data_IF_056610502774
#
_entry.id   IF_056610502774
#
_cell.length_a   1.000
_cell.length_b   1.000
_cell.length_c   1.000
_cell.angle_alpha   90.00
_cell.angle_beta   90.00
_cell.angle_gamma   90.00
#
_symmetry.space_group_name_H-M   'P 1'
#
loop_
_entity.id
_entity.type
_entity.pdbx_description
1 polymer ?
#
# COMPACT_ATOMS: atom_id res chain seq x y z
N UNK A 1 -13.72 -5.73 20.18
CA UNK A 1 -14.30 -4.98 19.42
C UNK A 1 -13.79 -3.46 19.47
N UNK A 2 -12.26 -3.11 18.84
CA UNK A 2 -11.91 -1.34 19.13
C UNK A 2 -13.03 -0.73 18.67
N UNK A 3 -13.16 0.57 19.48
CA UNK A 3 -13.99 1.81 18.83
C UNK A 3 -13.92 2.06 17.35
N UNK A 4 -14.66 1.31 16.69
CA UNK A 4 -14.65 2.59 15.38
C UNK A 4 -15.03 3.87 15.51
N UNK A 5 -14.82 4.63 15.44
CA UNK A 5 -15.55 6.07 15.02
C UNK A 5 -16.99 6.46 15.45
N UNK A 6 -17.25 6.98 16.55
CA UNK A 6 -18.29 6.75 17.07
C UNK A 6 -19.60 7.79 15.85
N UNK A 7 -18.55 8.27 15.22
CA UNK A 7 -19.78 9.20 13.39
C UNK A 7 -18.87 8.23 12.40
N UNK A 8 -19.06 7.14 11.91
CA UNK A 8 -18.46 6.64 10.70
C UNK A 8 -18.29 7.26 9.39
N UNK A 9 -19.66 7.92 9.19
CA UNK A 9 -19.52 9.01 7.99
C UNK A 9 -18.48 10.25 8.33
N UNK A 10 -18.07 10.32 9.79
CA UNK A 10 -17.03 11.21 9.87
C UNK A 10 -15.36 10.58 9.53
N UNK A 11 -15.52 8.99 9.07
CA UNK A 11 -14.22 8.48 8.96
C UNK A 11 -13.44 9.01 7.61
N UNK A 12 -12.50 8.49 7.28
CA UNK A 12 -11.50 8.16 6.20
C UNK A 12 -10.77 6.85 5.99
N UNK A 13 -11.50 5.90 5.58
CA UNK A 13 -11.23 4.75 5.27
C UNK A 13 -10.03 4.03 4.26
N UNK A 14 -8.73 3.81 4.75
CA UNK A 14 -7.94 3.77 4.14
C UNK A 14 -7.77 1.86 4.25
N UNK A 15 -7.68 1.28 3.12
CA UNK A 15 -7.85 -0.15 2.64
C UNK A 15 -6.46 -0.79 2.44
N UNK A 16 -5.76 -1.92 3.06
CA UNK A 16 -5.00 -2.30 1.95
C UNK A 16 -5.78 -3.81 0.79
N UNK A 17 -5.17 -4.07 0.40
CA UNK A 17 -5.80 -4.93 -0.92
C UNK A 17 -5.49 -6.59 -0.41
N UNK A 18 -4.23 -7.00 -0.73
CA UNK A 18 -3.75 -8.59 -0.92
C UNK A 18 -3.85 -8.71 0.54
N UNK A 19 -4.02 -9.75 1.31
CA UNK A 19 -4.38 -10.44 2.36
C UNK A 19 -5.17 -9.81 3.09
N UNK A 20 -5.61 -8.49 3.17
CA UNK A 20 -6.52 -7.98 4.25
C UNK A 20 -8.17 -7.49 3.30
N UNK A 21 -8.51 -7.13 2.12
CA UNK A 21 -9.52 -7.29 1.10
C UNK A 21 -9.91 -8.79 0.33
N UNK A 22 -8.84 -8.86 0.04
CA UNK A 22 -8.91 -10.62 -0.56
C UNK A 22 -7.80 -11.74 0.04
N UNK A 23 -8.28 -12.66 -0.31
CA UNK A 23 -7.15 -13.87 0.14
C UNK A 23 -5.79 -13.81 -0.77
N UNK A 24 -4.15 -14.31 0.32
CA UNK A 24 -3.06 -14.01 -0.34
C UNK A 24 -3.25 -15.08 -0.83
N UNK A 25 -3.04 -15.38 -2.61
CA UNK A 25 -3.03 -15.92 -3.79
C UNK A 25 -1.16 -16.61 -3.91
N UNK A 26 -1.10 -17.54 -4.09
CA UNK A 26 0.06 -18.47 -4.95
C UNK A 26 0.96 -17.22 -5.54
N UNK A 27 0.56 -16.67 -6.40
CA UNK A 27 0.68 -15.68 -7.27
C UNK A 27 -0.13 -14.47 -7.56
N UNK A 28 0.73 -13.20 -7.81
CA UNK A 28 0.33 -12.55 -7.81
C UNK A 28 -1.27 -12.08 -9.45
N UNK A 29 -1.00 -12.89 -10.01
CA UNK A 29 -1.96 -12.71 -11.12
C UNK A 29 -3.06 -13.80 -10.61
N UNK A 30 -3.07 -15.06 -9.68
CA UNK A 30 -3.80 -15.47 -9.19
C UNK A 30 -5.16 -15.32 -8.27
N UNK A 31 -4.71 -14.04 -7.90
CA UNK A 31 -5.83 -13.55 -6.77
C UNK A 31 -7.34 -13.31 -7.25
N UNK A 32 -8.15 -13.98 -6.13
CA UNK A 32 -9.71 -13.92 -6.66
C UNK A 32 -10.57 -12.99 -5.90
N UNK A 33 -11.00 -11.75 -6.61
CA UNK A 33 -11.90 -11.05 -6.13
C UNK A 33 -13.53 -11.52 -5.50
N UNK A 34 -14.00 -11.65 -4.31
CA UNK A 34 -14.98 -11.77 -4.34
C UNK A 34 -16.28 -10.98 -5.17
N UNK A 35 -17.35 -11.40 -5.67
CA UNK A 35 -17.90 -10.57 -7.15
C UNK A 35 -18.69 -9.37 -6.51
N UNK A 36 -19.21 -9.52 -5.47
CA UNK A 36 -19.64 -8.96 -4.19
C UNK A 36 -19.04 -7.26 -3.96
N UNK A 37 -17.67 -7.41 -3.81
CA UNK A 37 -16.80 -6.44 -2.92
C UNK A 37 -16.55 -5.47 -4.00
N UNK A 38 -16.69 -5.25 -5.23
CA UNK A 38 -16.36 -3.44 -5.52
C UNK A 38 -17.97 -3.21 -5.62
N UNK A 39 -18.78 -4.04 -5.53
CA UNK A 39 -20.53 -2.95 -5.25
C UNK A 39 -20.16 -2.60 -4.15
N UNK A 40 -19.74 -3.50 -2.92
CA UNK A 40 -19.88 -3.01 -1.87
C UNK A 40 -18.49 -1.44 -1.38
N UNK A 41 -17.56 -1.78 -1.63
CA UNK A 41 -16.63 -0.74 -1.73
C UNK A 41 -17.41 0.53 -2.42
N UNK A 42 -17.74 0.36 -3.57
CA UNK A 42 -18.62 1.74 -3.93
C UNK A 42 -19.27 2.28 -3.04
N UNK A 43 -20.75 1.37 -2.11
CA UNK A 43 -21.66 1.66 -1.95
C UNK A 43 -20.78 2.75 -0.33
N UNK A 44 -20.28 1.97 0.33
CA UNK A 44 -19.50 2.63 1.11
C UNK A 44 -18.78 3.69 1.05
N UNK A 45 -18.21 3.59 0.01
CA UNK A 45 -17.48 5.37 -1.00
C UNK A 45 -18.11 6.11 -0.56
N UNK A 46 -19.46 6.01 -1.34
CA UNK A 46 -20.67 6.82 -1.38
C UNK A 46 -21.00 7.51 0.13
N UNK A 47 -21.40 6.76 0.90
CA UNK A 47 -21.99 6.76 2.64
C UNK A 47 -20.80 7.59 3.07
N UNK A 48 -19.17 7.63 2.71
CA UNK A 48 -18.42 8.42 3.07
C UNK A 48 -17.79 9.41 2.40
N UNK A 49 -19.12 9.82 1.49
CA UNK A 49 -18.93 10.94 0.56
C UNK A 49 -17.54 11.26 -0.25
N UNK A 50 -16.80 9.56 -0.79
CA UNK A 50 -15.79 9.74 -1.38
C UNK A 50 -14.44 9.23 -0.79
N UNK A 51 -14.65 9.41 0.65
CA UNK A 51 -13.21 9.20 1.58
C UNK A 51 -13.11 7.79 2.10
N UNK A 52 -12.98 6.99 1.04
CA UNK A 52 -11.81 5.60 0.87
C UNK A 52 -11.48 5.43 -0.21
N UNK A 53 -10.33 4.49 0.26
CA UNK A 53 -9.09 4.27 -0.75
C UNK A 53 -8.38 3.30 -0.52
N UNK A 54 -8.43 2.44 -1.30
CA UNK A 54 -7.56 0.94 -1.40
C UNK A 54 -6.05 1.80 -1.49
N UNK A 55 -5.18 1.26 -0.62
CA UNK A 55 -3.61 1.30 -0.63
C UNK A 55 -3.07 0.48 -0.73
N UNK A 56 -2.16 0.21 -1.86
CA UNK A 56 -1.63 -1.13 -1.91
C UNK A 56 -0.13 -1.24 -2.32
N UNK A 57 0.56 -2.05 -2.34
CA UNK A 57 2.19 -2.58 -3.17
C UNK A 57 1.76 -2.72 -4.80
N UNK A 58 0.59 -3.31 -5.31
CA UNK A 58 0.27 -3.48 -6.29
C UNK A 58 0.45 -2.19 -7.47
N UNK A 59 0.91 -2.36 -8.59
CA UNK A 59 0.58 -1.27 -9.63
C UNK A 59 -0.72 -1.25 -9.76
N UNK A 60 -0.98 0.49 -10.36
CA UNK A 60 -2.58 1.37 -9.96
C UNK A 60 -3.08 0.49 -11.02
N UNK A 61 -2.79 0.12 -12.64
CA UNK A 61 -3.52 -0.35 -13.42
C UNK A 61 -3.89 -2.15 -12.99
N UNK A 62 -3.15 -2.85 -12.01
CA UNK A 62 -3.53 -4.03 -11.69
C UNK A 62 -4.96 -3.49 -10.56
N UNK A 63 -4.81 -2.76 -10.04
CA UNK A 63 -5.72 -2.45 -8.48
C UNK A 63 -7.32 -1.79 -9.68
N UNK A 64 -6.79 -1.67 -10.44
CA UNK A 64 -8.33 -1.35 -11.48
C UNK A 64 -8.23 -2.40 -12.47
N UNK A 65 -7.84 -3.30 -12.68
CA UNK A 65 -7.91 -4.64 -13.09
C UNK A 65 -9.03 -5.01 -12.48
N UNK A 66 -8.29 -5.71 -10.75
CA UNK A 66 -9.04 -6.27 -9.89
C UNK A 66 -9.89 -5.47 -8.82
N UNK A 67 -9.90 -4.60 -9.09
CA UNK A 67 -11.24 -3.52 -8.61
C UNK A 67 -11.80 -2.55 -9.80
N UNK A 68 -12.30 -2.69 -10.05
CA UNK A 68 -12.59 -1.52 -11.83
C UNK A 68 -13.99 -0.88 -10.76
N UNK A 69 -13.57 0.06 -9.98
CA UNK A 69 -14.67 0.65 -9.27
C UNK A 69 -13.82 1.72 -8.93
N UNK A 70 -14.77 2.82 -9.28
CA UNK A 70 -14.79 4.23 -9.08
C UNK A 70 -14.80 4.84 -7.40
N UNK A 71 -13.28 4.85 -7.09
CA UNK A 71 -13.19 4.72 -5.44
C UNK A 71 -11.33 5.72 -5.81
N UNK A 72 -11.13 6.19 -4.84
CA UNK A 72 -9.50 6.44 -4.43
C UNK A 72 -8.64 5.66 -4.45
N UNK A 73 -7.55 5.44 -5.07
CA UNK A 73 -6.36 4.30 -4.70
C UNK A 73 -5.34 4.93 -4.67
N UNK A 74 -3.95 3.99 -4.34
CA UNK A 74 -2.51 4.47 -4.13
C UNK A 74 -1.76 3.50 -4.70
N UNK A 75 -1.29 2.81 -5.54
CA UNK A 75 -0.38 2.02 -5.82
C UNK A 75 0.91 1.86 -5.60
N UNK A 76 1.87 0.98 -6.04
CA UNK A 76 3.33 0.74 -5.72
C UNK A 76 3.69 1.57 -4.73
N UNK A 77 3.42 1.12 -3.29
CA UNK A 77 2.93 1.67 -2.35
C UNK A 77 2.89 3.27 -1.36
N UNK A 78 2.09 3.98 -2.43
CA UNK A 78 1.43 5.35 -2.21
C UNK A 78 3.02 6.00 -3.59
N UNK A 79 3.43 5.54 -4.39
CA UNK A 79 3.93 6.26 -5.56
C UNK A 79 3.17 6.64 -6.52
N UNK A 80 2.42 5.81 -6.42
CA UNK A 80 1.04 6.76 -7.51
C UNK A 80 -0.12 6.57 -6.93
N UNK A 81 -0.89 7.90 -7.33
CA UNK A 81 -2.04 8.15 -6.46
C UNK A 81 -2.76 8.33 -7.94
N UNK A 82 -4.47 7.94 -7.48
CA UNK A 82 -5.81 8.30 -8.16
C UNK A 82 -6.37 8.56 -6.60
N UNK A 83 -6.55 10.08 -6.42
CA UNK A 83 -7.09 10.48 -5.10
C UNK A 83 -8.44 10.89 -5.12
N UNK A 84 -9.07 11.00 -6.64
CA UNK A 84 -10.32 11.08 -6.96
C UNK A 84 -10.70 9.90 -7.38
N UNK A 85 -12.09 9.73 -7.82
CA UNK A 85 -12.39 8.18 -8.46
C UNK A 85 -12.22 8.44 -9.78
N UNK A 86 -12.65 9.53 -10.55
CA UNK A 86 -12.08 9.69 -12.11
C UNK A 86 -10.89 10.65 -12.01
N UNK A 87 -10.75 10.67 -11.44
CA UNK A 87 -9.22 12.13 -11.48
C UNK A 87 -7.97 11.69 -11.87
N UNK A 88 -6.85 12.31 -12.09
CA UNK A 88 -5.90 11.92 -12.96
C UNK A 88 -4.99 11.17 -12.00
N UNK A 89 -4.17 10.75 -12.65
CA UNK A 89 -2.83 9.83 -12.07
C UNK A 89 -2.13 10.83 -11.90
N UNK A 90 -2.03 10.84 -10.31
CA UNK A 90 -0.94 11.97 -9.85
C UNK A 90 0.28 11.12 -9.32
N UNK A 91 1.90 11.58 -9.41
CA UNK A 91 2.50 10.68 -9.43
C UNK A 91 3.61 11.71 -8.22
N UNK A 92 3.83 11.67 -6.81
CA UNK A 92 4.75 12.91 -5.94
C UNK A 92 5.95 12.76 -7.11
N UNK A 93 6.69 14.00 -6.43
CA UNK A 93 7.85 14.16 -6.79
C UNK A 93 8.64 13.28 -6.33
N UNK A 94 9.50 12.29 -6.32
CA UNK A 94 10.30 11.13 -5.88
C UNK A 94 11.58 11.49 -6.04
N UNK A 95 12.57 11.32 -5.08
CA UNK A 95 13.79 11.30 -5.39
C UNK A 95 14.25 9.75 -6.27
N UNK A 96 15.24 9.77 -7.14
CA UNK A 96 15.51 8.66 -8.10
C UNK A 96 17.24 8.08 -7.49
N UNK A 97 17.47 7.11 -7.34
CA UNK A 97 18.75 6.60 -7.08
C UNK A 97 19.30 7.49 -7.98
N UNK A 98 20.61 8.00 -7.51
CA UNK A 98 21.77 8.44 -8.60
C UNK A 98 22.25 6.88 -9.24
N UNK A 99 22.38 7.61 -10.53
CA UNK A 99 22.56 6.45 -12.01
C UNK A 99 24.15 5.24 -11.52
N UNK A 100 24.45 6.06 -10.71
CA UNK A 100 25.83 5.39 -10.25
C UNK A 100 25.72 4.04 -9.45
N UNK A 101 24.75 4.16 -8.86
CA UNK A 101 23.83 2.70 -8.00
C UNK A 101 23.86 2.11 -8.38
N UNK A 102 22.83 2.23 -9.33
CA UNK A 102 22.04 1.07 -10.51
C UNK A 102 23.29 0.61 -11.64
N UNK A 103 24.32 1.63 -11.76
CA UNK A 103 25.46 0.78 -12.73
C UNK A 103 26.16 -0.48 -11.39
N UNK A 104 26.71 0.11 -10.16
CA UNK A 104 27.21 -1.02 -9.18
C UNK A 104 26.43 -2.17 -8.81
N UNK A 105 25.44 -1.79 -8.80
CA UNK A 105 24.39 -2.55 -8.21
C UNK A 105 24.66 -4.14 -9.72
N UNK A 106 24.22 -3.11 -11.09
CA UNK A 106 24.72 -4.02 -12.32
C UNK A 106 25.18 -5.00 -12.34
N UNK A 107 26.63 -3.79 -12.47
CA UNK A 107 28.32 -5.09 -12.37
C UNK A 107 27.97 -6.27 -11.28
N UNK A 108 27.58 -5.47 -10.07
CA UNK A 108 27.34 -7.00 -9.24
C UNK A 108 26.76 -8.01 -9.47
N UNK A 109 25.54 -7.73 -9.96
CA UNK A 109 24.79 -8.71 -10.59
C UNK A 109 25.39 -9.53 -11.58
N UNK A 110 26.08 -8.79 -12.90
CA UNK A 110 27.04 -9.63 -13.65
C UNK A 110 27.86 -10.76 -13.23
N UNK A 111 28.50 -10.19 -11.85
CA UNK A 111 29.72 -11.12 -10.89
C UNK A 111 29.19 -12.74 -10.98
N UNK A 112 27.24 -12.79 -10.51
CA UNK A 112 26.57 -13.99 -9.94
C UNK A 112 25.33 -14.34 -11.34
N UNK A 113 25.94 -15.10 -11.41
CA UNK A 113 24.95 -15.55 -12.51
C UNK A 113 23.70 -16.56 -11.95
N UNK A 114 22.60 -15.50 -12.50
CA UNK A 114 21.19 -15.64 -11.84
C UNK A 114 20.53 -14.84 -11.50
N UNK A 115 21.51 -13.29 -10.72
CA UNK A 115 21.47 -12.34 -10.28
C UNK A 115 20.74 -11.67 -11.43
N UNK A 116 19.63 -10.78 -11.37
CA UNK A 116 19.99 -9.04 -11.97
C UNK A 116 18.85 -8.11 -11.47
N UNK A 117 18.97 -7.14 -12.09
CA UNK A 117 18.27 -5.71 -11.60
C UNK A 117 16.97 -5.88 -12.34
N UNK A 118 16.18 -5.66 -11.76
CA UNK A 118 14.82 -5.08 -11.92
C UNK A 118 14.47 -3.14 -12.14
N UNK A 119 14.09 -2.64 -12.68
CA UNK A 119 14.15 -0.97 -12.91
C UNK A 119 12.41 -1.40 -12.30
N UNK A 120 12.74 0.21 -11.30
CA UNK A 120 11.17 0.75 -11.09
C UNK A 120 10.97 1.84 -11.44
N UNK A 121 9.70 2.63 -11.42
CA UNK A 121 10.28 4.10 -11.65
C UNK A 121 10.92 4.96 -11.01
N UNK A 122 10.95 4.49 -9.48
CA UNK A 122 11.82 5.69 -8.89
C UNK A 122 13.04 4.24 -7.82
N UNK A 123 13.51 3.48 -8.26
CA UNK A 123 14.20 2.64 -7.43
C UNK A 123 14.72 1.49 -8.42
N UNK A 124 15.18 0.54 -7.90
CA UNK A 124 15.34 -0.84 -8.30
C UNK A 124 15.64 -1.79 -7.57
N UNK A 125 15.23 -2.91 -7.80
CA UNK A 125 15.18 -4.24 -6.99
C UNK A 125 16.37 -5.20 -7.70
N UNK A 126 17.30 -5.74 -6.81
CA UNK A 126 18.65 -6.78 -7.07
C UNK A 126 18.22 -8.21 -6.51
N UNK A 127 17.37 -8.85 -7.59
CA UNK A 127 17.39 -10.39 -7.22
C UNK A 127 18.17 -11.43 -7.17
N UNK A 128 17.96 -12.50 -6.72
CA UNK A 128 19.02 -13.22 -6.31
C UNK A 128 18.57 -14.60 -5.88
N UNK A 129 17.33 -14.46 -6.63
CA UNK A 129 16.96 -16.17 -6.31
C UNK A 129 17.52 -17.15 -7.22
N UNK A 130 18.38 -17.03 -8.11
CA UNK A 130 19.11 -17.93 -8.82
C UNK A 130 20.08 -17.79 -8.15
N UNK A 131 20.55 -17.31 -7.41
CA UNK A 131 22.30 -17.20 -6.91
C UNK A 131 21.87 -16.59 -5.57
N UNK A 132 21.15 -17.91 -4.58
CA UNK A 132 21.16 -17.32 -2.83
C UNK A 132 22.60 -17.09 -2.22
N UNK A 133 23.64 -17.40 -2.62
CA UNK A 133 24.91 -17.26 -2.29
C UNK A 133 25.54 -15.61 -2.26
N UNK A 134 25.21 -14.91 -3.30
CA UNK A 134 24.80 -13.40 -3.52
C UNK A 134 24.39 -12.31 -2.60
N UNK A 135 23.06 -12.84 -1.95
CA UNK A 135 22.29 -12.01 -0.83
C UNK A 135 22.50 -11.41 -0.03
N UNK A 136 24.26 -12.25 0.61
CA UNK A 136 24.36 -11.45 1.98
C UNK A 136 25.65 -9.79 1.46
N UNK A 137 26.02 -10.37 0.08
CA UNK A 137 26.92 -9.23 -0.28
C UNK A 137 26.51 -8.36 -0.85
N UNK A 138 25.07 -8.38 -1.62
CA UNK A 138 23.73 -7.55 -2.73
C UNK A 138 23.75 -6.46 -1.48
N UNK A 139 23.51 -7.28 -0.40
CA UNK A 139 22.65 -6.69 1.14
C UNK A 139 24.22 -5.10 1.47
N UNK A 140 25.23 -5.95 1.64
CA UNK A 140 26.04 -5.01 2.00
C UNK A 140 26.47 -3.99 1.10
N UNK A 141 26.57 -4.61 -0.29
CA UNK A 141 26.84 -2.83 -1.04
C UNK A 141 25.51 -2.23 -1.23
N UNK A 142 24.37 -2.66 -1.31
CA UNK A 142 22.98 -1.91 -1.79
C UNK A 142 22.67 -1.02 0.20
N UNK A 143 23.11 -1.39 0.82
CA UNK A 143 23.17 -0.44 2.34
C UNK A 143 24.70 0.07 2.38
N UNK A 144 25.64 0.11 1.70
CA UNK A 144 26.91 0.82 1.79
C UNK A 144 26.25 1.99 0.97
N UNK A 145 25.15 1.92 -0.57
CA UNK A 145 24.74 2.93 -1.53
C UNK A 145 24.06 3.42 -0.88
N UNK A 146 22.78 3.17 -0.81
CA UNK A 146 21.59 3.62 0.43
C UNK A 146 22.24 4.72 1.98
N UNK A 147 23.00 4.30 2.17
CA UNK A 147 24.10 5.36 2.70
C UNK A 147 24.56 6.60 2.51
N UNK A 148 24.72 6.69 1.49
CA UNK A 148 25.28 8.07 0.78
C UNK A 148 24.07 9.13 0.99
N UNK A 149 22.95 8.49 0.74
CA UNK A 149 21.39 9.17 0.77
C UNK A 149 20.61 8.70 2.30
N UNK A 150 21.07 8.73 2.93
CA UNK A 150 19.82 7.95 4.32
C UNK A 150 18.41 8.90 4.19
N UNK A 151 18.33 9.75 4.42
CA UNK A 151 17.27 10.12 4.36
C UNK A 151 15.87 10.32 3.04
N UNK A 152 16.66 10.39 1.85
CA UNK A 152 15.98 10.31 0.81
C UNK A 152 15.65 8.65 0.05
N UNK A 153 16.15 7.85 0.56
CA UNK A 153 16.11 6.48 0.17
C UNK A 153 16.82 5.62 1.82
N UNK A 154 15.63 4.27 1.16
CA UNK A 154 16.22 2.83 2.21
C UNK A 154 15.65 1.58 1.45
N UNK A 155 16.75 0.74 2.16
CA UNK A 155 16.73 -0.47 1.48
C UNK A 155 15.77 -1.61 2.14
N UNK A 156 15.04 -1.99 1.01
CA UNK A 156 13.84 -3.01 1.45
C UNK A 156 14.12 -4.17 1.39
N UNK A 157 14.12 -5.60 2.47
CA UNK A 157 14.18 -6.61 2.14
C UNK A 157 13.04 -6.89 1.38
N UNK A 158 13.20 -8.38 0.51
CA UNK A 158 11.92 -8.64 -0.09
C UNK A 158 11.98 -10.83 -0.68
N UNK A 159 11.35 -11.12 -0.77
CA UNK A 159 11.64 -12.17 -0.87
C UNK A 159 12.82 -12.96 -2.17
N UNK A 160 14.33 -13.35 -1.83
CA UNK A 160 15.04 -13.36 -2.30
C UNK A 160 15.27 -12.16 -3.39
N UNK A 161 15.29 -11.01 -2.68
CA UNK A 161 15.75 -9.81 -3.58
C UNK A 161 16.07 -8.70 -1.87
N UNK A 162 16.73 -7.87 -2.47
CA UNK A 162 16.86 -6.16 -1.84
C UNK A 162 16.44 -5.13 -3.01
N UNK A 163 14.98 -4.18 -2.02
CA UNK A 163 14.82 -2.83 -3.40
C UNK A 163 15.18 -1.69 -2.68
N UNK A 164 16.03 -1.08 -3.46
CA UNK A 164 16.14 0.26 -3.15
C UNK A 164 14.93 1.62 -3.57
N UNK A 165 14.47 1.68 -2.73
CA UNK A 165 13.36 2.60 -2.54
C UNK A 165 13.72 4.30 -2.02
N UNK A 166 12.81 5.17 -2.56
CA UNK A 166 13.12 6.52 -1.73
C UNK A 166 12.05 6.35 -0.29
N UNK A 167 12.35 7.07 0.39
CA UNK A 167 11.73 7.04 1.76
C UNK A 167 10.55 7.57 1.84
N UNK A 168 10.19 8.39 1.10
CA UNK A 168 8.68 9.31 0.72
C UNK A 168 8.05 8.29 -0.03
N UNK A 169 8.15 7.26 -0.36
CA UNK A 169 6.85 6.03 -0.81
C UNK A 169 6.90 5.41 0.12
N UNK A 170 5.70 4.82 0.69
CA UNK A 170 5.39 4.28 2.03
C UNK A 170 3.60 4.18 1.57
N UNK A 171 3.03 3.58 2.29
CA UNK A 171 1.47 3.56 2.62
C UNK A 171 1.39 4.89 3.54
N UNK A 172 2.11 4.93 4.31
CA UNK A 172 1.91 6.21 5.56
C UNK A 172 2.22 7.49 4.60
N UNK A 173 2.42 7.99 3.45
CA UNK A 173 3.25 9.24 2.47
C UNK A 173 1.97 9.35 1.49
N UNK A 174 1.35 8.01 1.80
CA UNK A 174 -0.22 8.04 0.27
C UNK A 174 -1.19 8.45 1.37
N UNK A 175 -1.05 7.74 2.73
CA UNK A 175 -2.35 8.86 3.70
C UNK A 175 -2.26 9.79 3.98
N UNK A 176 -1.15 10.27 4.75
CA UNK A 176 -0.57 11.53 4.44
C UNK A 176 -1.10 12.30 3.52
N UNK A 177 -1.15 12.23 2.35
CA UNK A 177 -0.89 12.70 0.90
C UNK A 177 -2.67 13.04 0.91
N UNK A 178 -3.52 12.05 0.94
CA UNK A 178 -4.72 12.02 0.84
C UNK A 178 -5.20 12.74 1.66
N UNK A 179 -5.46 12.44 3.00
CA UNK A 179 -5.37 13.38 4.37
C UNK A 179 -5.23 14.33 4.34
N UNK A 180 -4.69 14.77 3.44
CA UNK A 180 -4.45 16.62 3.42
C UNK A 180 -5.15 17.22 1.55
N UNK A 181 -6.55 16.86 1.61
CA UNK A 181 -6.92 16.97 0.32
C UNK A 181 -8.63 16.71 0.39
N UNK A 182 -9.35 16.74 0.18
CA UNK A 182 -10.83 16.27 0.40
C UNK A 182 -11.29 15.38 -0.59
N UNK A 183 -11.83 13.94 -0.60
CA UNK A 183 -12.65 14.30 0.54
C UNK A 183 -11.99 13.47 1.79
N UNK A 184 -10.92 13.18 1.74
CA UNK A 184 -10.43 13.38 3.02
C UNK A 184 -9.52 13.97 4.40
N UNK A 185 -9.82 15.17 4.22
CA UNK A 185 -9.38 16.35 4.76
C UNK A 185 -10.21 16.24 5.82
N UNK A 186 -9.58 17.19 7.35
CA UNK A 186 -10.38 17.17 8.16
C UNK A 186 -11.30 15.77 8.98
N UNK A 187 -11.29 14.44 8.69
CA UNK A 187 -11.99 13.29 8.33
C UNK A 187 -10.94 12.62 9.67
N UNK A 188 -11.70 11.65 10.33
CA UNK A 188 -10.75 10.26 11.64
C UNK A 188 -10.39 9.29 10.36
N UNK A 189 -9.18 9.16 10.28
CA UNK A 189 -8.52 8.01 9.52
C UNK A 189 -8.63 6.94 9.73
N UNK A 190 -9.37 5.83 9.67
CA UNK A 190 -8.80 4.34 9.91
C UNK A 190 -8.10 3.50 8.59
N UNK A 191 -7.08 2.97 8.83
CA UNK A 191 -6.45 2.48 8.10
C UNK A 191 -6.78 0.75 8.35
N UNK A 192 -6.54 -0.15 7.35
CA UNK A 192 -6.59 -1.52 7.97
C UNK A 192 -5.73 -2.21 6.99
N UNK A 193 -4.77 -3.15 7.51
CA UNK A 193 -3.93 -3.65 6.36
C UNK A 193 -3.37 -5.00 7.31
N UNK A 194 -2.62 -5.90 6.79
CA UNK A 194 -1.89 -7.31 7.22
C UNK A 194 -0.58 -7.76 7.54
N UNK A 195 0.20 -6.51 7.01
CA UNK A 195 1.81 -6.93 6.66
C UNK A 195 2.33 -5.95 7.48
N UNK A 196 3.61 -5.97 7.08
CA UNK A 196 4.73 -4.74 7.48
C UNK A 196 4.64 -3.57 7.05
N UNK A 197 4.06 -3.57 6.24
CA UNK A 197 4.15 -2.33 4.85
C UNK A 197 3.06 -1.23 4.76
N UNK A 198 2.32 -2.40 5.98
CA UNK A 198 0.82 -1.29 6.62
C UNK A 198 1.17 -0.75 7.82
N UNK A 199 2.26 -0.99 8.66
CA UNK A 199 2.50 -0.52 9.64
C UNK A 199 2.57 1.70 9.62
N UNK A 200 3.40 1.59 8.57
CA UNK A 200 3.46 3.20 7.95
C UNK A 200 2.06 3.99 8.02
N UNK A 201 1.51 2.97 7.54
CA UNK A 201 -0.22 3.31 7.06
C UNK A 201 -1.13 3.86 8.88
N UNK A 202 -0.78 2.57 9.17
CA UNK A 202 -1.14 3.11 10.48
C UNK A 202 -1.00 3.56 11.63
N UNK A 203 0.43 3.94 11.45
CA UNK A 203 1.13 4.75 12.58
C UNK A 203 0.34 6.95 12.10
N UNK A 204 0.36 6.55 10.48
CA UNK A 204 0.00 8.02 10.25
C UNK A 204 -1.55 8.09 10.73
N UNK A 205 -2.53 6.95 10.47
CA UNK A 205 -3.35 6.95 11.05
C UNK A 205 -4.09 7.43 12.40
N UNK A 206 -3.23 6.44 13.55
CA UNK A 206 -3.05 6.72 14.84
C UNK A 206 -2.42 8.45 15.08
N UNK A 207 -1.34 8.68 14.31
CA UNK A 207 -0.83 9.79 15.17
C UNK A 207 -1.89 11.15 14.44
N UNK A 208 -2.54 11.08 13.62
CA UNK A 208 -4.11 11.64 12.91
C UNK A 208 -5.24 11.88 13.96
N UNK A 209 -4.89 10.59 15.28
CA UNK A 209 -6.15 10.59 15.77
C UNK A 209 -7.25 9.50 15.41
N UNK A 210 -6.41 8.92 14.69
CA UNK A 210 -7.69 7.90 13.94
C UNK A 210 -7.32 5.92 14.87
N UNK A 211 -7.02 5.44 13.79
CA UNK A 211 -6.82 3.98 13.84
C UNK A 211 -6.44 3.45 13.09
N UNK A 212 -5.29 2.82 13.59
CA UNK A 212 -4.62 1.81 12.75
C UNK A 212 -4.44 0.41 12.98
N UNK A 213 -5.06 -0.48 11.87
CA UNK A 213 -5.74 -2.09 12.43
C UNK A 213 -5.17 -2.99 11.82
N UNK A 214 -4.69 -3.60 12.36
CA UNK A 214 -3.87 -4.76 11.90
C UNK A 214 -4.95 -5.84 11.95
N UNK A 215 -4.56 -6.26 10.37
CA UNK A 215 -6.26 -7.16 10.01
C UNK A 215 -6.27 -8.50 10.74
N UNK A 216 -5.43 -9.35 11.17
CA UNK A 216 -5.48 -10.53 11.52
C UNK A 216 -5.94 -10.81 13.49
N UNK A 217 -5.67 -9.14 14.01
CA UNK A 217 -5.86 -8.33 16.09
C UNK A 217 -7.69 -8.56 15.50
N UNK A 218 -7.64 -7.86 14.61
CA UNK A 218 -9.26 -6.89 14.54
C UNK A 218 -10.23 -7.93 14.15
N UNK A 219 -9.76 -8.81 13.12
CA UNK A 219 -11.04 -9.43 11.99
C UNK A 219 -10.49 -10.85 12.23
N UNK A 220 -9.48 -11.00 12.10
CA UNK A 220 -8.52 -12.70 12.20
C UNK A 220 -8.85 -13.05 10.50
N UNK A 221 -9.54 -12.66 9.36
CA UNK A 221 -9.50 -13.09 8.24
C UNK A 221 -10.08 -12.24 6.90
N UNK A 222 -9.52 -12.27 6.09
CA UNK A 222 -9.96 -11.15 4.94
C UNK A 222 -11.83 -11.07 4.63
N UNK A 223 -12.08 -12.61 4.72
CA UNK A 223 -13.19 -12.87 4.89
C UNK A 223 -14.02 -12.25 5.64
N UNK A 224 -14.23 -12.63 7.46
CA UNK A 224 -14.74 -11.66 8.15
C UNK A 224 -14.42 -10.14 7.93
N UNK A 225 -13.51 -9.68 7.66
CA UNK A 225 -12.98 -8.45 7.63
C UNK A 225 -14.43 -7.58 6.93
N UNK A 226 -14.37 -8.40 5.39
CA UNK A 226 -15.49 -8.09 4.62
C UNK A 226 -17.14 -8.36 5.10
N UNK A 227 -17.11 -9.18 5.69
CA UNK A 227 -18.53 -9.61 6.51
C UNK A 227 -18.94 -8.19 7.69
N UNK A 228 -17.93 -7.64 7.84
CA UNK A 228 -17.78 -6.61 9.02
C UNK A 228 -18.02 -5.26 8.33
N UNK A 229 -17.27 -4.90 7.13
CA UNK A 229 -17.27 -4.17 6.05
C UNK A 229 -18.78 -3.90 5.47
N UNK A 230 -19.74 -5.11 5.52
CA UNK A 230 -20.80 -5.13 4.65
C UNK A 230 -21.97 -4.46 5.71
N UNK A 231 -21.57 -5.11 7.14
CA UNK A 231 -22.41 -4.48 8.34
C UNK A 231 -22.13 -3.33 8.78
N UNK A 232 -21.46 -2.24 8.45
CA UNK A 232 -20.86 -0.81 8.13
C UNK A 232 -21.14 -0.75 7.54
N UNK A 233 -21.38 -0.71 6.24
CA UNK A 233 -21.81 -0.42 5.30
C UNK A 233 -23.83 0.29 5.08
N UNK A 234 -24.27 -1.38 5.92
CA UNK A 234 -25.88 -1.17 6.27
C UNK A 234 -25.81 -0.26 7.28
N UNK A 235 -25.32 0.38 8.51
CA UNK A 235 -25.15 0.69 9.03
C UNK A 235 -25.16 2.24 8.88
N UNK A 236 -24.66 2.92 7.92
CA UNK A 236 -24.17 4.10 7.37
C UNK A 236 -25.13 3.96 6.35
N UNK A 237 -25.96 3.39 5.73
CA UNK A 237 -27.15 3.37 4.96
C UNK A 237 -28.72 3.85 5.71
N UNK A 238 -28.47 3.51 6.89
CA UNK A 238 -29.79 3.62 7.85
C UNK A 238 -29.59 4.61 8.79
N UNK A 239 -28.11 6.11 8.65
CA UNK A 239 -28.07 6.61 9.44
C UNK A 239 -27.68 6.53 10.97
N UNK A 240 -27.25 5.19 10.99
CA UNK A 240 -27.55 5.33 12.69
C UNK A 240 -25.75 5.27 12.83
N UNK A 241 -25.54 6.42 13.77
CA UNK A 241 -23.77 6.33 14.47
C UNK A 241 -24.10 5.22 15.59
N UNK A 242 -22.84 4.59 14.92
CA UNK A 242 -22.63 3.13 15.99
C UNK A 242 -22.01 3.60 17.27
#
# INVERSE_FOLDING_TARGET
MQDFPTAPAQAALFLDFDGTLVEIAERPDAVVVPPDLPSLLERLSAHLGGALAIVSGRPLLELDHFLPVAIAKAGNHGAVLRPLPDGPVEQPALASPPAAWRAKAGAFAEAFPGAFIEDKAHGFVLHFRQAPEAGPEAGMLLTSLVSEAPDDFALMPAHMAWEVTPRSVSKGTAVAYLMSRSPFAGRVPVFIGDDVTDEAGMAVAREAGGLGLRLQDSFGTPGRFRDWLAVLEGQLARGVAA
#
